data_IF_139607118556
#
_entry.id   IF_139607118556
#
_cell.length_a   1.000
_cell.length_b   1.000
_cell.length_c   1.000
_cell.angle_alpha   90.00
_cell.angle_beta   90.00
_cell.angle_gamma   90.00
#
_symmetry.space_group_name_H-M   'P 1'
#
loop_
_entity.id
_entity.type
_entity.pdbx_description
1 polymer ?
#
# COMPACT_ATOMS: atom_id res chain seq x y z
N UNK A 1 -9.03 14.74 26.19
CA UNK A 1 -10.05 15.07 24.97
C UNK A 1 -10.36 13.60 24.34
N UNK A 2 -11.80 13.49 24.29
CA UNK A 2 -12.16 12.06 23.76
C UNK A 2 -12.70 12.57 22.18
N UNK A 3 -11.51 12.15 21.72
CA UNK A 3 -11.62 12.50 20.07
C UNK A 3 -12.62 10.94 19.32
N UNK A 4 -14.57 11.26 19.31
CA UNK A 4 -15.14 10.22 18.45
C UNK A 4 -14.51 10.10 17.11
N UNK A 5 -15.10 9.02 16.34
CA UNK A 5 -14.87 8.80 14.75
C UNK A 5 -16.14 9.33 14.58
N UNK A 6 -16.12 9.76 13.09
CA UNK A 6 -17.56 10.16 12.80
C UNK A 6 -18.00 8.95 11.92
N UNK A 7 -19.81 9.44 12.15
CA UNK A 7 -20.58 8.25 11.14
C UNK A 7 -20.13 7.50 10.10
N UNK A 8 -19.42 8.04 9.26
CA UNK A 8 -19.09 7.41 8.26
C UNK A 8 -17.75 6.44 8.41
N UNK A 9 -17.01 7.40 8.96
CA UNK A 9 -15.88 6.27 9.40
C UNK A 9 -16.07 4.86 10.60
N UNK A 10 -17.12 5.37 11.34
CA UNK A 10 -17.33 4.01 12.12
C UNK A 10 -18.52 2.95 11.45
N UNK A 11 -18.81 3.36 10.41
CA UNK A 11 -19.63 2.35 9.35
C UNK A 11 -19.00 1.32 8.46
N UNK A 12 -17.63 1.89 8.27
CA UNK A 12 -15.97 0.98 7.63
C UNK A 12 -16.14 -0.40 8.35
N UNK A 13 -16.31 -1.44 7.30
CA UNK A 13 -16.49 -2.70 7.70
C UNK A 13 -14.73 -3.21 7.88
N UNK A 14 -14.44 -3.99 8.75
CA UNK A 14 -13.40 -4.47 9.20
C UNK A 14 -12.55 -4.65 7.47
N UNK A 15 -11.15 -4.53 7.72
CA UNK A 15 -10.52 -4.97 6.22
C UNK A 15 -9.61 -6.04 6.35
N UNK A 16 -10.36 -7.28 5.76
CA UNK A 16 -9.95 -8.69 6.40
C UNK A 16 -8.47 -9.07 5.98
N UNK A 17 -8.25 -8.44 4.55
CA UNK A 17 -6.72 -8.44 4.30
C UNK A 17 -6.04 -8.07 5.58
N UNK A 18 -6.11 -7.30 6.17
CA UNK A 18 -5.10 -6.26 7.21
C UNK A 18 -4.67 -8.06 8.43
N UNK A 19 -5.65 -8.81 8.57
CA UNK A 19 -5.69 -9.49 9.51
C UNK A 19 -4.58 -10.43 8.62
N UNK A 20 -4.99 -11.18 7.25
CA UNK A 20 -4.68 -11.89 6.52
C UNK A 20 -2.54 -11.71 6.37
N UNK A 21 -2.37 -10.74 6.16
CA UNK A 21 -1.05 -9.69 5.94
C UNK A 21 -0.62 -9.90 7.83
N UNK A 22 -1.15 -9.64 8.72
CA UNK A 22 -0.68 -10.01 10.14
C UNK A 22 -0.23 -11.64 10.00
N UNK A 23 -0.94 -12.64 9.76
CA UNK A 23 -0.84 -14.06 9.68
C UNK A 23 0.75 -14.45 8.90
N UNK A 24 0.46 -13.84 7.55
CA UNK A 24 1.68 -13.66 6.94
C UNK A 24 2.71 -13.12 7.19
N UNK A 25 2.87 -12.02 7.77
CA UNK A 25 4.12 -11.79 8.43
C UNK A 25 4.70 -12.61 9.65
N UNK A 26 3.99 -13.13 10.41
CA UNK A 26 3.79 -14.08 11.66
C UNK A 26 4.94 -15.39 10.85
N UNK A 27 4.13 -16.01 10.37
CA UNK A 27 4.32 -17.31 9.63
C UNK A 27 6.01 -17.10 9.08
N UNK A 28 6.20 -15.82 8.19
CA UNK A 28 7.93 -15.48 7.71
C UNK A 28 8.43 -15.46 8.92
N UNK A 29 8.51 -14.75 9.61
CA UNK A 29 9.07 -14.01 11.26
C UNK A 29 9.36 -15.68 11.82
N UNK A 30 8.39 -16.97 11.54
CA UNK A 30 8.82 -18.23 12.65
C UNK A 30 9.64 -19.13 11.04
N UNK A 31 10.05 -18.41 10.07
CA UNK A 31 10.97 -19.15 9.13
C UNK A 31 10.12 -19.78 8.00
N UNK A 32 8.49 -19.62 7.79
CA UNK A 32 8.13 -20.39 6.87
C UNK A 32 8.24 -20.01 5.69
N UNK A 33 8.20 -20.41 4.32
CA UNK A 33 8.47 -19.66 3.26
C UNK A 33 6.83 -19.77 2.93
N UNK A 34 6.82 -18.59 2.56
CA UNK A 34 5.31 -18.32 1.90
C UNK A 34 5.34 -17.76 0.65
N UNK A 35 4.36 -18.59 -0.18
CA UNK A 35 4.02 -18.15 -1.20
C UNK A 35 2.74 -17.00 -1.22
N UNK A 36 2.43 -16.13 -1.83
CA UNK A 36 1.96 -15.16 -1.60
C UNK A 36 0.90 -14.80 -3.16
N UNK A 37 0.18 -15.31 -3.47
CA UNK A 37 -1.01 -15.00 -4.32
C UNK A 37 -1.81 -14.29 -4.21
N UNK A 38 -1.84 -13.66 -3.33
CA UNK A 38 -2.88 -12.28 -2.49
C UNK A 38 -2.97 -11.07 -3.52
N UNK A 39 -1.71 -10.83 -4.12
CA UNK A 39 -1.26 -9.73 -4.31
C UNK A 39 -1.82 -9.24 -5.73
N UNK A 40 -2.37 -8.48 -6.27
CA UNK A 40 -3.05 -8.25 -7.34
C UNK A 40 -1.93 -7.21 -8.32
N UNK A 41 -1.20 -6.51 -7.52
CA UNK A 41 -0.17 -5.43 -8.29
C UNK A 41 0.72 -6.27 -8.94
N UNK A 42 1.31 -5.75 -9.73
CA UNK A 42 2.36 -6.26 -10.86
C UNK A 42 4.12 -7.01 -10.15
N UNK A 43 4.34 -7.85 -10.14
CA UNK A 43 6.00 -7.89 -9.83
C UNK A 43 7.14 -7.12 -10.11
N UNK A 44 7.07 -6.83 -11.48
CA UNK A 44 8.33 -5.72 -12.31
C UNK A 44 7.64 -4.54 -12.05
N UNK A 45 9.20 -3.66 -11.94
CA UNK A 45 9.28 -2.06 -11.82
C UNK A 45 7.93 -1.77 -12.91
N UNK A 46 7.61 -0.01 -12.95
CA UNK A 46 6.67 0.13 -13.70
C UNK A 46 7.64 0.57 -15.39
N UNK A 47 7.43 0.84 -16.74
CA UNK A 47 8.00 1.37 -17.29
C UNK A 47 8.99 2.63 -16.78
N UNK A 48 10.84 2.58 -17.55
CA UNK A 48 11.63 3.62 -17.27
C UNK A 48 11.06 5.03 -17.55
N UNK A 49 10.22 4.98 -19.08
CA UNK A 49 10.30 6.68 -19.59
C UNK A 49 8.61 6.62 -18.04
N UNK A 50 8.24 5.93 -18.01
CA UNK A 50 7.09 6.69 -16.39
C UNK A 50 7.76 7.05 -15.60
N UNK A 51 8.80 6.46 -15.24
CA UNK A 51 9.35 6.95 -14.22
C UNK A 51 10.39 7.90 -14.30
N UNK A 52 10.92 8.13 -15.45
CA UNK A 52 11.72 9.39 -16.13
C UNK A 52 10.85 10.57 -15.77
N UNK A 53 9.77 10.37 -16.90
CA UNK A 53 8.51 11.67 -16.80
C UNK A 53 8.17 12.42 -15.15
N UNK A 54 7.90 11.06 -14.61
CA UNK A 54 7.37 11.35 -13.03
C UNK A 54 8.53 12.10 -12.57
N UNK A 55 9.99 11.92 -12.29
CA UNK A 55 10.80 12.53 -12.13
C UNK A 55 11.15 13.72 -12.77
N UNK A 56 11.14 14.03 -13.96
CA UNK A 56 11.33 15.87 -14.50
C UNK A 56 10.06 16.18 -14.06
N UNK A 57 8.95 15.96 -14.40
CA UNK A 57 7.41 16.79 -13.52
C UNK A 57 7.38 16.95 -12.31
N UNK A 58 8.34 16.32 -11.27
CA UNK A 58 8.60 16.31 -10.15
C UNK A 58 9.58 17.45 -9.43
N UNK A 59 10.88 17.59 -10.40
CA UNK A 59 11.82 18.56 -10.19
C UNK A 59 11.23 19.73 -10.91
N UNK A 60 10.47 20.18 -11.39
CA UNK A 60 10.06 21.29 -12.30
C UNK A 60 9.05 22.32 -11.22
N UNK A 61 9.99 23.22 -10.91
CA UNK A 61 9.68 24.57 -9.95
C UNK A 61 7.97 25.03 -10.75
N UNK A 62 8.00 25.28 -11.52
CA UNK A 62 7.47 26.21 -12.65
C UNK A 62 5.92 25.20 -12.28
N UNK A 63 5.94 23.79 -12.20
CA UNK A 63 4.47 23.20 -11.81
C UNK A 63 3.45 23.25 -10.27
N UNK A 64 4.32 23.96 -9.61
CA UNK A 64 3.77 24.13 -8.16
C UNK A 64 3.53 25.62 -7.93
N UNK A 65 3.16 26.54 -9.13
CA UNK A 65 2.69 27.80 -9.22
C UNK A 65 1.05 28.12 -8.92
#
# INVERSE_FOLDING_TARGET
MDVSPSRRLASVKPYIFAEIALWRRSAEASGLEIIDLGRGGPDIPPAEEVIEELAVTAADPARYS
#
